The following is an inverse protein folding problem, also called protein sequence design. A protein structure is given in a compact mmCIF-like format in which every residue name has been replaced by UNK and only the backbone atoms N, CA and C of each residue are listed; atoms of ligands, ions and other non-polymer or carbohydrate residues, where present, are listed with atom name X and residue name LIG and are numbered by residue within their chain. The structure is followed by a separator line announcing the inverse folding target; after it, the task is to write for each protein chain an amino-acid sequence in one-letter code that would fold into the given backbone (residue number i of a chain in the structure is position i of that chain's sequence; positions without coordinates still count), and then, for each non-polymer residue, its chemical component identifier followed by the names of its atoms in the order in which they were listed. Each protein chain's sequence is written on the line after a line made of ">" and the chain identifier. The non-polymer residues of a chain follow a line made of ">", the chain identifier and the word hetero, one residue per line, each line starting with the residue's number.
data_IF_574318874309
#
_entry.id   IF_574318874309
#
_cell.length_a   1.000
_cell.length_b   1.000
_cell.length_c   1.000
_cell.angle_alpha   90.00
_cell.angle_beta   90.00
_cell.angle_gamma   90.00
#
_symmetry.space_group_name_H-M   'P 1'
#
loop_
_entity.id
_entity.type
_entity.pdbx_description
1 polymer ?
#
# COMPACT_ATOMS: atom_id res chain seq x y z
N UNK A 1 18.77 -11.62 -22.64
CA UNK A 1 18.03 -10.96 -23.50
C UNK A 1 18.11 -9.59 -23.05
N UNK A 2 18.57 -8.37 -22.90
CA UNK A 2 17.58 -7.60 -22.21
C UNK A 2 16.46 -6.73 -22.76
N UNK A 3 15.37 -7.25 -22.59
CA UNK A 3 14.07 -6.37 -22.89
C UNK A 3 14.37 -5.07 -23.06
N UNK A 4 14.36 -4.12 -24.25
CA UNK A 4 14.13 -2.74 -24.22
C UNK A 4 12.70 -2.23 -23.66
N UNK A 5 12.82 -2.20 -22.77
CA UNK A 5 11.38 -1.64 -21.93
C UNK A 5 10.80 -0.57 -22.96
N UNK A 6 9.48 -0.42 -23.30
CA UNK A 6 9.00 0.41 -23.33
C UNK A 6 8.61 1.72 -23.12
N UNK A 7 8.53 2.84 -24.12
CA UNK A 7 8.81 4.30 -23.57
C UNK A 7 7.53 4.32 -22.44
N UNK A 8 6.02 3.29 -22.73
CA UNK A 8 5.39 3.69 -21.96
C UNK A 8 5.72 2.99 -20.77
N UNK A 9 6.70 1.50 -20.55
CA UNK A 9 7.13 1.51 -19.34
C UNK A 9 7.47 2.14 -18.48
N UNK A 10 8.95 2.94 -19.25
CA UNK A 10 9.65 3.92 -18.34
C UNK A 10 8.38 5.29 -17.85
N UNK A 11 7.87 5.62 -18.69
CA UNK A 11 6.51 6.91 -18.35
C UNK A 11 5.64 6.33 -17.31
N UNK A 12 5.54 5.28 -16.92
CA UNK A 12 4.98 4.17 -16.32
C UNK A 12 5.50 4.26 -14.38
N UNK A 13 6.49 3.57 -14.94
CA UNK A 13 7.90 3.77 -14.13
C UNK A 13 8.12 5.35 -13.76
N UNK A 14 8.15 6.58 -14.02
CA UNK A 14 8.47 7.99 -13.65
C UNK A 14 7.28 8.10 -13.17
N UNK A 15 6.41 7.76 -13.30
CA UNK A 15 4.97 8.27 -12.75
C UNK A 15 4.76 7.89 -10.73
N UNK A 16 5.08 6.58 -10.80
CA UNK A 16 5.23 5.91 -9.85
C UNK A 16 6.29 6.78 -8.55
N UNK A 17 7.48 6.63 -9.34
CA UNK A 17 8.50 7.61 -8.61
C UNK A 17 8.00 9.02 -8.32
N UNK A 18 7.25 9.56 -9.11
CA UNK A 18 6.69 11.01 -8.75
C UNK A 18 5.36 10.67 -7.92
N UNK A 19 4.88 9.92 -7.45
CA UNK A 19 3.87 10.10 -6.35
C UNK A 19 4.30 9.65 -4.96
N UNK A 20 5.68 8.58 -5.37
CA UNK A 20 6.26 8.31 -4.36
C UNK A 20 6.64 9.31 -3.56
N UNK A 21 7.96 9.88 -4.69
CA UNK A 21 8.55 11.28 -3.81
C UNK A 21 7.46 12.09 -3.06
N UNK A 22 6.41 12.28 -3.63
CA UNK A 22 5.52 13.09 -2.51
C UNK A 22 5.23 13.07 -1.50
N UNK A 23 4.87 11.41 -1.95
CA UNK A 23 4.32 10.56 -0.33
C UNK A 23 5.48 10.67 0.84
N UNK A 24 6.67 10.73 0.30
CA UNK A 24 7.80 10.66 1.21
C UNK A 24 8.31 12.27 1.63
N UNK A 25 7.19 13.03 1.07
CA UNK A 25 7.87 14.35 1.23
C UNK A 25 7.05 14.62 2.49
N UNK A 26 8.57 15.40 3.28
CA UNK A 26 8.48 16.07 4.71
C UNK A 26 7.18 16.83 5.20
N UNK A 27 5.62 16.32 6.00
CA UNK A 27 4.92 17.29 6.28
C UNK A 27 4.11 17.52 5.11
N UNK A 28 3.71 16.37 3.84
CA UNK A 28 3.30 16.41 2.96
C UNK A 28 2.32 15.70 2.75
N UNK A 29 1.30 15.63 3.08
CA UNK A 29 0.28 14.59 3.43
C UNK A 29 -0.62 14.42 2.12
N UNK A 30 -1.35 13.24 2.51
CA UNK A 30 -2.11 12.53 0.87
C UNK A 30 -3.05 13.74 0.34
N UNK A 31 -3.96 14.06 0.71
CA UNK A 31 -5.00 15.26 0.76
C UNK A 31 -4.16 16.75 0.34
N UNK A 32 -2.89 16.95 0.69
CA UNK A 32 -2.01 18.15 0.30
C UNK A 32 -1.44 18.37 -1.02
N UNK A 33 -1.46 16.54 -0.91
CA UNK A 33 -0.55 16.50 -2.38
C UNK A 33 -1.47 16.48 -3.71
N UNK A 34 -2.39 15.65 -3.17
CA UNK A 34 -3.62 16.11 -4.17
C UNK A 34 -4.42 17.05 -4.91
N UNK A 35 -4.62 18.50 -3.84
CA UNK A 35 -4.47 19.55 -4.31
C UNK A 35 -3.53 20.11 -4.91
N UNK A 36 -2.00 20.24 -4.47
CA UNK A 36 -0.88 20.48 -4.70
C UNK A 36 -0.68 19.87 -6.50
N UNK A 37 -1.20 18.77 -7.06
CA UNK A 37 -0.88 18.13 -8.12
C UNK A 37 -2.04 18.95 -9.18
N UNK A 38 -3.54 18.88 -8.38
CA UNK A 38 -4.45 19.36 -9.09
C UNK A 38 -4.32 21.20 -9.57
N UNK A 39 -3.57 21.81 -8.55
CA UNK A 39 -3.34 23.45 -8.69
C UNK A 39 -2.05 23.88 -9.71
N UNK A 40 -1.30 22.70 -9.54
CA UNK A 40 -0.01 22.86 -10.76
C UNK A 40 -0.29 22.36 -12.43
N UNK A 41 -1.91 21.65 -12.30
CA UNK A 41 -1.94 20.67 -13.29
C UNK A 41 -1.21 19.55 -13.88
N UNK A 42 -0.93 18.86 -12.58
CA UNK A 42 -0.48 17.24 -13.24
C UNK A 42 0.70 17.41 -11.97
N UNK A 43 1.57 15.75 -11.86
CA UNK A 43 2.33 15.31 -10.58
C UNK A 43 3.84 15.93 -11.14
N UNK A 44 3.66 15.71 -12.71
CA UNK A 44 4.93 16.48 -13.46
C UNK A 44 5.36 17.73 -13.23
N UNK A 45 4.37 18.65 -12.96
CA UNK A 45 4.58 20.01 -12.96
C UNK A 45 4.89 20.07 -11.62
N UNK A 46 4.12 19.50 -10.79
CA UNK A 46 5.73 19.78 -9.20
C UNK A 46 6.42 19.56 -9.48
N UNK A 47 7.03 19.06 -10.24
CA UNK A 47 8.65 18.76 -9.73
C UNK A 47 9.24 19.77 -11.04
N UNK A 48 8.66 20.38 -11.53
CA UNK A 48 9.36 21.50 -13.09
C UNK A 48 8.95 22.95 -11.80
N UNK A 49 7.99 23.08 -11.26
CA UNK A 49 7.96 23.98 -10.46
C UNK A 49 8.90 24.38 -9.69
N UNK A 50 9.36 25.88 -9.95
CA UNK A 50 9.98 26.78 -9.04
C UNK A 50 9.63 26.82 -7.06
N UNK A 51 11.35 26.78 -6.44
CA UNK A 51 10.65 26.18 -4.94
C UNK A 51 9.32 28.28 -4.45
N UNK A 52 9.55 29.18 -5.65
CA UNK A 52 8.67 30.26 -5.36
C UNK A 52 6.96 29.73 -5.70
N UNK A 53 7.06 29.40 -6.65
CA UNK A 53 5.69 28.57 -6.67
C UNK A 53 5.11 27.71 -6.02
N UNK A 54 6.09 26.68 -5.72
CA UNK A 54 5.92 26.19 -4.95
C UNK A 54 5.52 26.66 -3.34
N UNK A 55 6.11 27.60 -2.51
CA UNK A 55 5.82 28.15 -1.34
C UNK A 55 4.70 28.72 -1.59
N UNK A 56 4.36 29.24 -3.05
CA UNK A 56 3.00 30.59 -3.13
C UNK A 56 1.83 29.38 -3.38
N UNK A 57 1.89 28.26 -3.47
CA UNK A 57 0.87 27.06 -3.11
C UNK A 57 0.62 26.75 -1.75
N UNK A 58 0.96 27.58 -0.58
CA UNK A 58 1.08 27.35 0.87
C UNK A 58 1.75 26.18 1.35
N UNK A 59 2.36 25.54 0.34
CA UNK A 59 3.49 25.01 0.90
C UNK A 59 3.88 25.01 2.44
N UNK A 60 4.36 24.34 3.57
CA UNK A 60 5.06 23.94 4.48
C UNK A 60 6.43 24.08 3.86
N UNK A 61 7.62 25.22 3.94
CA UNK A 61 8.89 25.46 3.83
C UNK A 61 9.75 23.97 3.33
N UNK A 62 9.70 23.39 4.27
CA UNK A 62 10.58 22.12 4.50
C UNK A 62 10.18 21.10 3.13
N UNK A 63 8.84 21.19 2.83
CA UNK A 63 8.04 20.28 1.94
C UNK A 63 8.56 21.10 0.67
N UNK A 64 8.53 22.20 0.19
CA UNK A 64 8.85 23.36 -1.04
C UNK A 64 10.03 22.55 -0.97
N UNK A 65 10.51 23.06 -0.28
CA UNK A 65 12.46 23.03 -0.16
C UNK A 65 12.90 21.56 -0.65
N UNK A 66 11.99 20.24 -0.31
CA UNK A 66 12.58 18.98 -0.63
C UNK A 66 11.92 18.43 -2.32
N UNK A 67 11.14 18.88 -1.93
CA UNK A 67 10.90 19.04 -3.97
C UNK A 67 11.55 19.84 -4.42
N UNK A 68 12.03 21.08 -4.41
CA UNK A 68 12.68 22.13 -5.63
C UNK A 68 14.01 21.34 -5.45
N UNK A 69 15.03 21.51 -4.25
CA UNK A 69 15.91 20.52 -4.23
C UNK A 69 16.34 19.11 -4.66
N UNK A 70 15.38 18.49 -5.62
CA UNK A 70 15.16 17.32 -5.77
C UNK A 70 15.29 16.25 -4.39
N UNK A 71 15.72 16.55 -3.32
CA UNK A 71 15.90 15.32 -2.48
C UNK A 71 14.63 14.29 -1.96
N UNK A 72 13.40 14.68 -2.03
CA UNK A 72 12.23 13.77 -2.48
C UNK A 72 12.48 13.01 -3.35
N UNK A 73 12.59 13.29 -4.42
CA UNK A 73 13.20 11.85 -5.52
C UNK A 73 14.10 11.45 -5.30
N UNK A 74 15.37 11.90 -4.56
CA UNK A 74 16.12 10.93 -3.83
C UNK A 74 15.78 9.37 -3.17
N UNK A 75 14.88 10.42 -1.94
CA UNK A 75 14.28 9.35 -1.67
C UNK A 75 13.58 8.65 -1.82
N UNK A 76 13.06 8.53 -3.17
CA UNK A 76 11.83 7.92 -3.90
C UNK A 76 12.77 6.65 -4.49
N UNK A 77 13.46 7.24 -4.83
CA UNK A 77 14.86 6.41 -5.64
C UNK A 77 15.27 5.44 -4.57
N UNK A 78 15.66 5.88 -3.61
CA UNK A 78 16.43 4.88 -2.35
C UNK A 78 15.41 3.61 -2.69
N UNK A 79 13.79 3.99 -2.17
CA UNK A 79 12.69 3.44 -1.48
C UNK A 79 12.62 2.15 -2.70
N UNK A 80 12.21 3.07 -3.82
CA UNK A 80 11.86 2.41 -5.01
C UNK A 80 12.90 1.06 -4.94
N UNK A 81 14.19 1.63 -5.11
CA UNK A 81 15.30 0.38 -5.10
C UNK A 81 15.30 -0.68 -3.74
N UNK A 82 14.66 -0.24 -2.50
CA UNK A 82 14.32 -1.46 -1.39
C UNK A 82 13.12 -1.77 -1.93
N UNK A 83 12.41 -1.69 -2.31
CA UNK A 83 11.02 -2.39 -2.41
C UNK A 83 11.35 -3.42 -3.34
N UNK A 84 12.34 -3.06 -4.70
CA UNK A 84 12.69 -3.98 -5.54
C UNK A 84 13.72 -4.82 -5.00
N UNK A 85 14.51 -4.61 -4.64
CA UNK A 85 15.33 -5.29 -3.20
C UNK A 85 14.20 -6.95 -2.94
N UNK A 86 13.63 -6.51 -2.19
CA UNK A 86 12.52 -6.68 -1.07
C UNK A 86 11.18 -7.88 -1.83
N UNK A 87 11.63 -7.70 -3.22
CA UNK A 87 10.13 -7.92 -4.09
C UNK A 87 8.96 -7.65 -3.99
N UNK A 88 8.59 -6.21 -3.25
CA UNK A 88 7.59 -5.30 -3.23
C UNK A 88 7.20 -4.45 -4.47
N UNK A 89 5.97 -4.53 -5.20
CA UNK A 89 5.62 -3.36 -5.85
C UNK A 89 5.17 -2.39 -5.30
N UNK A 90 5.35 -0.77 -5.96
CA UNK A 90 4.73 -0.19 -4.97
C UNK A 90 3.74 0.49 -6.66
N UNK A 91 2.12 0.12 -6.13
CA UNK A 91 1.60 0.81 -6.88
C UNK A 91 0.57 2.25 -7.02
N UNK A 92 0.68 3.32 -7.48
CA UNK A 92 0.60 4.57 -7.63
C UNK A 92 -0.37 5.21 -7.51
N UNK A 93 -0.92 5.91 -7.00
CA UNK A 93 -2.89 6.64 -7.38
C UNK A 93 -3.51 6.32 -8.86
N UNK A 94 -2.68 6.82 -9.31
CA UNK A 94 -2.52 6.46 -11.15
C UNK A 94 -2.54 5.92 -11.67
N UNK A 95 -2.20 4.69 -11.24
CA UNK A 95 -1.61 3.09 -11.87
C UNK A 95 -2.95 2.49 -11.94
N UNK A 96 -3.09 1.81 -12.89
CA UNK A 96 -4.23 1.13 -13.90
C UNK A 96 -4.76 -0.07 -12.48
N UNK A 97 -3.57 -0.85 -11.82
CA UNK A 97 -4.11 -2.06 -10.82
C UNK A 97 -4.33 -1.25 -9.29
N UNK A 98 -4.37 -0.11 -9.21
CA UNK A 98 -4.65 0.69 -7.91
C UNK A 98 -6.44 0.47 -8.14
N UNK A 99 -6.92 0.14 -6.42
CA UNK A 99 -8.19 -0.52 -6.28
C UNK A 99 -8.97 0.92 -6.40
N UNK A 100 -9.92 0.37 -7.24
CA UNK A 100 -10.50 1.52 -7.77
C UNK A 100 -11.53 2.13 -6.01
N UNK A 101 -12.00 0.98 -5.40
CA UNK A 101 -12.74 1.28 -4.21
C UNK A 101 -12.11 2.38 -3.30
N UNK A 102 -10.95 2.47 -3.49
CA UNK A 102 -9.75 2.82 -2.34
C UNK A 102 -9.63 4.05 -2.96
N UNK A 103 -9.21 4.30 -4.28
CA UNK A 103 -9.28 5.40 -4.93
C UNK A 103 -10.93 6.67 -4.74
N UNK A 104 -11.85 5.88 -4.86
CA UNK A 104 -12.41 6.81 -3.84
C UNK A 104 -13.17 7.16 -2.63
N UNK A 105 -12.25 7.30 -1.54
CA UNK A 105 -12.35 7.53 -0.21
C UNK A 105 -11.73 9.21 -0.19
N UNK A 106 -12.24 9.62 0.70
CA UNK A 106 -11.99 11.21 1.21
C UNK A 106 -10.23 10.95 0.81
N UNK A 107 -9.64 9.87 1.38
CA UNK A 107 -8.24 10.30 1.65
C UNK A 107 -7.73 9.14 1.01
N UNK A 108 -7.40 9.10 -0.17
CA UNK A 108 -6.77 7.85 -0.82
C UNK A 108 -4.95 8.14 -0.59
N UNK A 109 -4.60 6.98 -0.15
CA UNK A 109 -3.04 6.71 -0.53
C UNK A 109 -2.66 6.55 -1.75
N UNK A 110 -1.42 7.54 -1.29
CA UNK A 110 -0.74 8.13 -2.62
C UNK A 110 -0.22 6.83 -3.66
N UNK A 111 0.18 5.89 -2.56
CA UNK A 111 1.10 4.76 -3.22
C UNK A 111 0.92 3.61 -1.78
N UNK A 112 0.61 2.64 -2.29
CA UNK A 112 0.35 1.42 -1.85
C UNK A 112 2.25 0.27 -2.13
N UNK A 113 1.83 0.05 -1.32
CA UNK A 113 3.40 -1.39 -0.95
C UNK A 113 2.42 -2.77 -0.94
N UNK A 114 2.74 -3.55 -2.09
CA UNK A 114 2.35 -4.79 -2.42
C UNK A 114 3.44 -6.02 -2.63
N UNK A 115 3.23 -6.65 -1.53
CA UNK A 115 3.92 -7.95 -1.41
C UNK A 115 2.95 -9.30 -1.49
N UNK A 116 3.18 -9.87 -2.79
CA UNK A 116 2.57 -10.87 -3.38
C UNK A 116 1.57 -10.24 -4.61
N UNK A 117 0.33 -11.26 -5.32
CA UNK A 117 -0.18 -11.07 -5.93
C UNK A 117 -1.49 -9.53 -6.14
N UNK A 118 -0.92 -8.30 -6.76
CA UNK A 118 -1.38 -7.32 -7.03
C UNK A 118 -2.83 -7.26 -7.32
N UNK A 119 -3.04 -8.29 -8.46
CA UNK A 119 -4.31 -8.22 -9.32
C UNK A 119 -5.56 -8.49 -8.36
N UNK A 120 -5.48 -9.66 -7.05
CA UNK A 120 -6.51 -9.53 -6.37
C UNK A 120 -6.70 -8.73 -5.51
N UNK A 121 -6.59 -7.16 -5.59
CA UNK A 121 -7.06 -6.03 -5.12
C UNK A 121 -8.56 -5.77 -5.91
N UNK A 122 -8.16 -5.88 -7.30
CA UNK A 122 -9.36 -5.44 -7.98
C UNK A 122 -10.58 -6.20 -7.56
N UNK A 123 -10.43 -7.40 -6.91
CA UNK A 123 -11.77 -8.31 -6.82
C UNK A 123 -12.76 -8.18 -5.79
N UNK A 124 -14.06 -8.42 -5.69
CA UNK A 124 -15.11 -8.17 -4.54
C UNK A 124 -14.19 -9.28 -3.79
N UNK A 125 -14.47 -8.30 -2.51
CA UNK A 125 -14.09 -8.49 -0.77
C UNK A 125 -14.51 -8.25 0.22
N UNK A 126 -14.42 -8.42 1.35
CA UNK A 126 -15.26 -8.34 2.09
C UNK A 126 -13.70 -8.11 3.13
N UNK A 127 -14.00 -6.76 4.26
CA UNK A 127 -13.36 -6.60 5.30
C UNK A 127 -13.65 -7.55 6.64
N UNK A 128 -12.61 -8.64 7.24
CA UNK A 128 -13.47 -9.26 8.53
C UNK A 128 -12.47 -8.85 9.39
N UNK A 129 -12.87 -8.03 10.84
CA UNK A 129 -12.05 -7.43 11.51
C UNK A 129 -12.38 -7.50 12.99
N UNK A 130 -11.65 -7.62 14.42
CA UNK A 130 -12.24 -7.48 15.25
C UNK A 130 -11.46 -7.40 16.66
N UNK A 131 -11.90 -7.95 17.61
CA UNK A 131 -11.16 -7.71 18.76
C UNK A 131 -9.60 -8.49 19.04
N UNK A 132 -8.73 -8.54 19.59
CA UNK A 132 -7.36 -8.84 19.53
C UNK A 132 -7.33 -10.30 20.27
N UNK A 133 -8.50 -10.23 21.38
CA UNK A 133 -8.87 -11.27 22.09
C UNK A 133 -10.10 -12.31 22.04
N UNK A 134 -10.32 -12.58 21.33
CA UNK A 134 -12.10 -13.23 21.30
C UNK A 134 -12.10 -14.23 22.15
N UNK A 135 -13.23 -14.67 22.46
CA UNK A 135 -13.69 -16.09 22.96
C UNK A 135 -13.17 -16.96 22.27
N UNK A 136 -13.12 -18.16 22.48
CA UNK A 136 -13.08 -19.51 21.61
C UNK A 136 -14.44 -19.81 20.52
N UNK A 137 -15.47 -19.28 21.33
CA UNK A 137 -16.55 -19.28 20.09
C UNK A 137 -16.61 -18.00 19.07
N UNK A 138 -15.92 -16.83 19.37
CA UNK A 138 -15.94 -15.32 18.56
C UNK A 138 -15.02 -15.80 17.25
N UNK A 139 -13.60 -16.50 17.99
CA UNK A 139 -12.38 -17.01 16.79
C UNK A 139 -13.08 -18.17 15.84
N UNK A 140 -13.71 -18.94 16.62
CA UNK A 140 -14.07 -19.94 15.64
C UNK A 140 -15.38 -19.65 14.53
N UNK A 141 -16.46 -18.76 15.36
CA UNK A 141 -17.24 -18.23 14.41
C UNK A 141 -16.52 -16.67 12.93
N UNK A 142 -15.28 -16.42 13.37
CA UNK A 142 -14.75 -16.26 12.17
C UNK A 142 -13.96 -16.24 11.54
N UNK A 143 -13.50 -17.56 11.49
CA UNK A 143 -12.94 -18.92 10.97
C UNK A 143 -13.74 -19.72 10.05
N UNK A 144 -14.99 -19.81 10.60
CA UNK A 144 -16.27 -20.41 10.05
C UNK A 144 -16.72 -19.44 8.69
N UNK A 145 -17.16 -18.18 8.86
CA UNK A 145 -17.16 -17.67 8.75
C UNK A 145 -16.99 -17.03 7.14
N UNK A 146 -15.18 -16.97 7.22
CA UNK A 146 -14.42 -16.66 6.20
C UNK A 146 -14.01 -18.26 5.56
N UNK A 147 -14.02 -18.94 5.95
CA UNK A 147 -14.04 -20.07 5.34
C UNK A 147 -14.92 -20.42 4.20
N UNK A 148 -16.77 -20.13 4.84
CA UNK A 148 -18.02 -20.03 3.96
C UNK A 148 -17.63 -18.80 2.69
N UNK A 149 -17.03 -17.75 3.17
CA UNK A 149 -17.18 -16.65 2.02
C UNK A 149 -15.88 -16.91 1.07
N UNK A 150 -14.76 -16.85 1.74
CA UNK A 150 -13.37 -17.73 0.39
C UNK A 150 -14.33 -18.52 -0.40
N UNK A 151 -14.81 -19.66 -0.14
CA UNK A 151 -15.68 -21.19 -0.60
C UNK A 151 -15.94 -20.16 -1.72
N UNK A 152 -16.55 -19.12 -1.83
CA UNK A 152 -17.69 -18.71 -2.55
C UNK A 152 -16.75 -17.51 -3.49
N UNK A 153 -15.81 -17.55 -3.48
CA UNK A 153 -14.59 -16.53 -4.08
C UNK A 153 -14.02 -15.26 -3.90
N UNK A 154 -14.68 -14.76 -2.10
CA UNK A 154 -14.66 -13.72 -1.97
C UNK A 154 -13.24 -13.51 -1.26
N UNK A 155 -12.82 -12.22 -1.92
CA UNK A 155 -11.42 -11.52 -1.03
C UNK A 155 -11.03 -11.71 0.62
N UNK A 156 -10.58 -12.42 1.27
CA UNK A 156 -11.02 -11.95 2.69
C UNK A 156 -10.02 -10.53 3.17
N UNK A 157 -9.77 -9.63 3.33
CA UNK A 157 -9.37 -8.48 3.89
C UNK A 157 -9.24 -8.23 5.01
N UNK A 158 -8.41 -8.36 6.17
CA UNK A 158 -7.85 -7.97 7.25
C UNK A 158 -6.38 -7.62 7.64
N UNK A 159 -6.46 -7.10 8.98
CA UNK A 159 -5.38 -6.07 9.55
C UNK A 159 -4.21 -7.09 10.09
N UNK A 160 -4.35 -8.47 10.14
CA UNK A 160 -2.80 -9.19 10.96
C UNK A 160 -3.26 -9.29 11.69
N UNK A 161 -3.66 -8.75 13.06
CA UNK A 161 -3.56 -8.38 14.36
C UNK A 161 -4.34 -10.10 14.91
N UNK A 162 -3.45 -10.18 16.62
CA UNK A 162 -4.36 -11.40 16.64
C UNK A 162 -5.24 -11.55 17.03
N UNK A 163 -5.94 -12.43 17.16
CA UNK A 163 -7.97 -12.70 17.51
C UNK A 163 -8.13 -13.23 16.17
N UNK A 164 -9.33 -12.20 16.33
CA UNK A 164 -10.41 -12.13 14.71
C UNK A 164 -9.62 -12.07 13.51
N UNK A 165 -8.58 -10.81 13.16
CA UNK A 165 -8.01 -10.98 12.13
C UNK A 165 -7.34 -12.40 11.59
N UNK A 166 -6.36 -13.01 12.61
CA UNK A 166 -5.59 -14.01 12.44
C UNK A 166 -6.54 -15.33 12.21
N UNK A 167 -8.00 -15.41 12.75
CA UNK A 167 -8.74 -16.32 12.61
C UNK A 167 -9.19 -16.14 11.31
N UNK A 168 -9.58 -15.18 10.87
CA UNK A 168 -10.20 -14.44 9.21
C UNK A 168 -9.29 -15.12 8.18
N UNK A 169 -7.65 -14.25 8.60
CA UNK A 169 -6.93 -14.89 7.22
C UNK A 169 -6.83 -16.70 7.45
N UNK A 170 -6.60 -17.37 8.61
CA UNK A 170 -6.27 -19.17 8.44
C UNK A 170 -7.85 -19.79 7.65
N UNK A 171 -9.10 -18.92 8.30
CA UNK A 171 -9.91 -19.33 7.45
C UNK A 171 -10.37 -19.21 6.11
N UNK A 172 -10.02 -18.31 5.36
CA UNK A 172 -9.45 -18.19 4.22
C UNK A 172 -8.60 -19.06 3.80
N UNK A 173 -7.55 -19.25 4.24
CA UNK A 173 -6.41 -20.50 3.68
C UNK A 173 -6.99 -21.83 3.94
N UNK A 174 -7.74 -22.27 4.79
CA UNK A 174 -8.12 -23.28 4.97
C UNK A 174 -9.16 -23.81 3.90
N UNK A 175 -9.95 -22.78 3.56
CA UNK A 175 -10.52 -23.05 1.99
C UNK A 175 -10.12 -22.48 0.75
N UNK A 176 -8.52 -22.82 0.48
CA UNK A 176 -8.27 -22.46 -0.36
C UNK A 176 -8.17 -21.19 -1.18
N UNK A 177 -9.35 -20.48 -0.59
CA UNK A 177 -9.20 -18.99 -0.86
C UNK A 177 -8.25 -18.26 -0.86
N UNK A 178 -7.98 -17.23 -1.62
CA UNK A 178 -7.36 -15.70 -1.41
C UNK A 178 -7.67 -14.36 0.02
N UNK A 179 -6.24 -14.04 0.25
CA UNK A 179 -6.66 -13.09 1.57
C UNK A 179 -5.70 -12.29 1.36
N UNK A 180 -5.73 -10.78 1.41
CA UNK A 180 -5.46 -9.29 1.81
C UNK A 180 -5.21 -9.09 3.18
N UNK A 181 -3.94 -8.99 3.76
CA UNK A 181 -3.80 -8.33 5.00
C UNK A 181 -3.14 -7.19 5.25
N UNK A 182 -3.85 -6.36 5.21
CA UNK A 182 -3.34 -4.46 5.77
C UNK A 182 -2.70 -4.36 6.53
N UNK A 183 -1.51 -3.73 6.60
CA UNK A 183 -0.53 -4.07 7.20
C UNK A 183 -0.06 -2.19 8.23
N UNK A 184 -0.50 -1.76 9.22
CA UNK A 184 0.41 -0.76 9.69
C UNK A 184 1.24 -0.41 10.36
N UNK A 185 2.22 -1.27 9.35
CA UNK A 185 3.84 -1.57 9.27
C UNK A 185 4.33 -1.71 7.45
N UNK A 186 5.85 -1.33 7.79
CA UNK A 186 5.79 -1.60 6.61
C UNK A 186 5.47 -3.61 6.20
N UNK A 187 5.49 -3.70 4.32
CA UNK A 187 5.06 -4.75 4.34
C UNK A 187 6.19 -5.98 4.64
N UNK A 188 7.63 -5.58 4.59
CA UNK A 188 8.84 -5.81 5.26
C UNK A 188 8.56 -6.61 6.92
N UNK A 189 8.28 -5.75 7.71
CA UNK A 189 7.54 -5.81 8.96
C UNK A 189 6.33 -6.59 9.41
N UNK A 190 6.07 -8.02 9.66
CA UNK A 190 5.30 -8.29 10.01
C UNK A 190 5.21 -8.33 11.40
N UNK A 191 3.91 -7.74 11.51
CA UNK A 191 3.57 -7.27 13.25
C UNK A 191 1.91 -7.46 13.11
N UNK A 192 2.12 -8.32 14.38
CA UNK A 192 3.02 -9.29 15.20
C UNK A 192 3.46 -10.13 14.97
N UNK A 193 4.69 -10.95 15.60
CA UNK A 193 6.18 -11.45 15.22
C UNK A 193 5.54 -12.68 14.30
N UNK A 194 4.29 -13.19 15.72
CA UNK A 194 3.93 -14.76 15.38
C UNK A 194 3.44 -14.95 14.75
N UNK A 195 2.77 -13.93 13.97
CA UNK A 195 2.04 -14.26 12.02
C UNK A 195 2.68 -14.32 11.17
N UNK A 196 4.23 -13.75 11.15
CA UNK A 196 5.37 -13.97 10.14
C UNK A 196 5.26 -15.27 9.24
N UNK A 197 4.61 -16.14 10.03
CA UNK A 197 4.59 -17.38 9.15
C UNK A 197 3.22 -17.36 8.41
N UNK A 198 2.49 -16.65 8.74
CA UNK A 198 0.91 -16.81 8.45
C UNK A 198 1.27 -15.54 7.24
N UNK A 199 2.19 -15.05 7.44
CA UNK A 199 1.90 -13.70 5.92
C UNK A 199 2.73 -14.36 4.68
N UNK A 200 3.52 -15.03 5.03
CA UNK A 200 4.18 -16.03 3.84
C UNK A 200 3.18 -16.66 3.49
N UNK A 201 2.99 -17.73 4.34
CA UNK A 201 1.32 -18.60 3.68
C UNK A 201 0.47 -17.77 2.62
N UNK A 202 -0.11 -16.32 3.10
CA UNK A 202 -0.91 -15.67 2.36
C UNK A 202 -0.37 -15.40 1.28
N UNK A 203 0.52 -14.88 1.08
CA UNK A 203 1.82 -14.67 -0.55
C UNK A 203 1.75 -15.77 -1.22
N UNK A 204 2.40 -16.60 -0.52
CA UNK A 204 2.62 -18.44 -0.93
C UNK A 204 1.31 -19.01 -1.91
N UNK A 205 -0.12 -18.47 -1.07
CA UNK A 205 -1.15 -18.54 -1.92
C UNK A 205 -1.91 -17.73 -2.98
N UNK A 206 -0.99 -16.74 -2.92
CA UNK A 206 -1.58 -16.06 -4.37
C UNK A 206 -2.31 -14.71 -3.46
N UNK A 207 -1.93 -14.68 -2.13
CA UNK A 207 -3.17 -13.77 -1.87
C UNK A 207 -1.73 -12.26 -2.22
N UNK A 208 -1.94 -11.41 -1.17
CA UNK A 208 -1.19 -10.15 -1.04
C UNK A 208 -1.31 -9.39 0.67
N UNK A 209 -0.15 -9.24 0.75
CA UNK A 209 0.31 -7.65 1.92
C UNK A 209 0.39 -6.80 1.57
N UNK A 210 -0.57 -5.92 2.09
CA UNK A 210 -0.56 -4.24 1.48
C UNK A 210 -0.04 -3.18 2.72
N UNK A 211 0.68 -1.63 2.26
CA UNK A 211 0.56 -1.21 3.28
C UNK A 211 0.63 0.50 2.86
N UNK A 212 0.48 1.13 3.44
CA UNK A 212 0.52 2.72 2.86
C UNK A 212 2.12 3.18 3.45
N UNK A 213 2.67 2.38 4.68
CA UNK A 213 3.61 2.88 5.30
C UNK A 213 4.96 2.82 4.18
N UNK A 214 6.72 3.08 4.03
CA UNK A 214 7.71 2.57 3.70
C UNK A 214 8.24 1.44 4.80
N UNK A 215 8.77 1.01 3.55
CA UNK A 215 9.13 -0.62 4.35
C UNK A 215 10.20 -0.09 5.44
N UNK A 216 11.00 -0.79 6.43
CA UNK A 216 11.39 -0.84 7.39
C UNK A 216 10.48 0.15 8.45
N UNK A 217 8.99 0.70 7.94
CA UNK A 217 8.40 1.12 9.09
C UNK A 217 7.85 -0.07 10.23
N UNK A 218 8.24 0.29 11.31
CA UNK A 218 8.05 -0.28 12.72
C UNK A 218 6.87 0.01 13.63
N UNK A 219 5.78 -0.98 14.03
CA UNK A 219 5.03 -0.53 14.77
C UNK A 219 4.57 0.98 15.91
N UNK A 220 3.88 1.73 15.70
CA UNK A 220 3.78 2.68 16.59
C UNK A 220 3.78 1.97 18.11
N UNK A 221 4.18 2.36 19.19
CA UNK A 221 4.11 2.38 20.42
C UNK A 221 2.34 2.36 21.14
#
# INVERSE_FOLDING_TARGET
>A
MSTLSSVADLAASEQVLQWLALSLTPGLGPTRTRHLVEHLGGIAAVFRASLTELEATGLLAVSAQSIATGKSWEFAQEESAKAAAAGVNILSLDDSTYPLRLKEIYDPPLVLYVRGDADILSQPGIAVVGTRHPTPYGSGMAERLTIDLAARGLIILSGMARGIDTAAHRGALAAKGKTVAVFGTGVDVPYPKENTRLSDQIVASGGALISEFPLSTFPAP
#
